data_IF_698673327088
#
_entry.id   IF_698673327088
#
_cell.length_a   1.000
_cell.length_b   1.000
_cell.length_c   1.000
_cell.angle_alpha   90.00
_cell.angle_beta   90.00
_cell.angle_gamma   90.00
#
_symmetry.space_group_name_H-M   'P 1'
#
loop_
_entity.id
_entity.type
_entity.pdbx_description
1 polymer ?
#
# COMPACT_ATOMS: atom_id res chain seq x y z
N UNK A 1 -8.84 12.79 19.91
CA UNK A 1 -7.15 12.70 19.44
C UNK A 1 -7.41 12.46 18.02
N UNK A 2 -6.31 12.71 17.29
CA UNK A 2 -6.01 12.81 16.10
C UNK A 2 -5.52 11.44 15.49
N UNK A 3 -6.53 11.13 14.51
CA UNK A 3 -5.65 9.53 13.70
C UNK A 3 -5.32 9.97 12.48
N UNK A 4 -3.53 9.64 12.66
CA UNK A 4 -2.41 10.14 11.22
C UNK A 4 -2.30 8.59 10.45
N UNK A 5 -2.55 8.56 8.88
CA UNK A 5 -2.54 7.95 8.38
C UNK A 5 -1.17 8.49 7.54
N UNK A 6 -0.48 7.12 7.60
CA UNK A 6 1.34 7.42 6.59
C UNK A 6 1.00 6.44 5.49
N UNK A 7 1.17 6.92 4.41
CA UNK A 7 1.15 6.07 3.32
C UNK A 7 2.46 6.21 2.22
N UNK A 8 3.13 4.98 1.71
CA UNK A 8 3.87 5.19 0.77
C UNK A 8 4.14 3.45 0.20
N UNK A 9 5.07 3.31 -0.62
CA UNK A 9 5.58 1.48 -0.76
C UNK A 9 6.51 1.67 0.06
N UNK A 10 7.47 2.20 0.66
CA UNK A 10 8.59 1.74 1.55
C UNK A 10 8.48 2.10 2.67
N UNK A 11 7.02 2.54 3.48
CA UNK A 11 6.80 2.83 5.02
C UNK A 11 7.11 1.71 5.78
N UNK A 12 6.88 0.68 5.39
CA UNK A 12 7.02 -1.05 6.19
C UNK A 12 8.15 -1.39 6.24
N UNK A 13 9.41 -0.71 5.07
CA UNK A 13 10.38 -0.82 5.37
C UNK A 13 11.17 -0.43 5.61
N UNK A 14 10.98 1.01 6.48
CA UNK A 14 11.47 1.58 7.57
C UNK A 14 11.74 1.68 8.83
N UNK A 15 12.59 0.94 9.78
CA UNK A 15 12.50 0.11 11.11
C UNK A 15 11.98 1.38 11.99
N UNK A 16 12.29 2.85 11.70
CA UNK A 16 11.82 3.80 12.61
C UNK A 16 10.43 4.61 12.56
N UNK A 17 10.51 3.96 11.19
CA UNK A 17 8.58 4.20 10.61
C UNK A 17 7.87 3.58 11.59
N UNK A 18 8.33 1.86 11.19
CA UNK A 18 7.31 1.40 11.69
C UNK A 18 7.36 1.28 13.70
N UNK A 19 8.26 1.90 13.98
CA UNK A 19 8.03 1.99 15.64
C UNK A 19 7.08 3.17 16.04
N UNK A 20 7.00 3.73 15.04
CA UNK A 20 5.98 4.90 15.54
C UNK A 20 4.26 4.63 15.23
N UNK A 21 4.03 3.54 14.32
CA UNK A 21 2.76 2.99 14.05
C UNK A 21 1.66 1.66 14.98
N UNK A 22 0.70 2.01 15.13
CA UNK A 22 -0.24 1.17 15.97
C UNK A 22 -0.34 0.46 15.45
N UNK A 23 -0.99 0.66 13.74
CA UNK A 23 -1.55 -0.63 13.03
C UNK A 23 -0.35 -0.41 11.73
N UNK A 24 -0.02 -2.07 11.73
CA UNK A 24 0.80 -1.64 10.13
C UNK A 24 -0.14 -2.31 9.04
N UNK A 25 -0.70 -1.49 7.89
CA UNK A 25 -1.26 -2.45 6.82
C UNK A 25 -0.44 -2.23 5.90
N UNK A 26 -0.79 -3.79 5.15
CA UNK A 26 -0.15 -3.95 3.89
C UNK A 26 -1.49 -4.15 2.81
N UNK A 27 -1.24 -3.28 1.57
CA UNK A 27 -2.32 -3.19 0.53
C UNK A 27 -2.02 -4.33 -0.56
N UNK A 28 -2.51 -5.24 -0.96
CA UNK A 28 -1.89 -6.44 -1.68
C UNK A 28 -2.75 -6.17 -2.88
N UNK A 29 -1.85 -6.37 -4.26
CA UNK A 29 -2.93 -5.95 -5.49
C UNK A 29 -2.11 -7.04 -6.09
N UNK A 30 -2.59 -7.88 -7.21
CA UNK A 30 -2.14 -8.45 -8.34
C UNK A 30 -0.93 -8.08 -9.05
N UNK A 31 -0.41 -8.72 -9.57
CA UNK A 31 0.51 -7.96 -10.33
C UNK A 31 0.29 -7.07 -11.79
N UNK A 32 -1.04 -8.26 -12.48
CA UNK A 32 -1.27 -7.75 -13.43
C UNK A 32 -2.13 -6.59 -13.11
N UNK A 33 -3.01 -6.24 -12.43
CA UNK A 33 -4.09 -4.99 -12.04
C UNK A 33 -2.78 -3.73 -11.94
N UNK A 34 -1.96 -4.43 -11.12
CA UNK A 34 -0.55 -2.87 -10.68
C UNK A 34 0.27 -2.51 -12.34
N UNK A 35 0.32 -3.40 -13.35
CA UNK A 35 0.65 -3.03 -14.52
C UNK A 35 -0.45 -2.72 -15.32
N UNK A 36 -1.37 -3.03 -15.33
CA UNK A 36 -2.56 -1.91 -15.68
C UNK A 36 -2.83 -0.64 -15.40
N UNK A 37 -3.19 -0.46 -13.92
CA UNK A 37 -3.47 0.48 -13.60
C UNK A 37 -2.30 1.61 -13.60
N UNK A 38 -1.17 1.10 -13.98
CA UNK A 38 -0.01 1.98 -13.82
C UNK A 38 0.02 2.59 -15.50
N UNK A 39 -0.06 1.52 -17.04
CA UNK A 39 -0.37 2.10 -17.67
C UNK A 39 -1.42 2.85 -18.05
N UNK A 40 -2.45 2.71 -17.42
CA UNK A 40 -3.87 3.74 -17.96
C UNK A 40 -3.45 5.08 -16.97
N UNK A 41 -2.58 5.22 -16.39
CA UNK A 41 -2.24 6.11 -15.65
C UNK A 41 -1.18 6.95 -16.53
N UNK A 42 -0.38 6.24 -16.41
CA UNK A 42 1.00 6.99 -17.15
C UNK A 42 0.82 7.57 -18.89
N UNK A 43 0.03 6.49 -19.84
CA UNK A 43 -0.36 6.71 -20.71
C UNK A 43 -1.35 7.87 -21.03
N UNK A 44 -2.68 7.92 -19.99
CA UNK A 44 -3.34 9.04 -19.82
C UNK A 44 -3.76 10.00 -19.74
N UNK A 45 -3.10 10.06 -18.11
CA UNK A 45 -2.70 11.36 -17.27
C UNK A 45 -1.32 11.73 -18.03
N UNK A 46 -0.13 11.05 -17.96
CA UNK A 46 1.28 11.97 -18.29
C UNK A 46 1.95 11.81 -19.90
N UNK A 47 1.02 11.25 -20.79
CA UNK A 47 1.74 11.51 -21.90
C UNK A 47 2.60 10.03 -22.73
N UNK A 48 2.29 9.15 -21.45
CA UNK A 48 4.36 8.54 -21.32
C UNK A 48 3.20 7.21 -22.84
N UNK A 49 4.33 6.93 -23.73
CA UNK A 49 4.20 5.53 -24.33
C UNK A 49 3.99 4.53 -23.60
N UNK A 50 3.36 3.29 -24.63
CA UNK A 50 3.33 2.21 -24.07
C UNK A 50 4.12 1.25 -23.62
N UNK A 51 5.68 1.56 -24.69
CA UNK A 51 7.01 1.32 -24.32
C UNK A 51 7.69 1.33 -23.38
N UNK A 52 7.89 2.84 -23.28
CA UNK A 52 8.55 3.39 -22.11
C UNK A 52 7.93 2.92 -20.91
N UNK A 53 6.53 2.75 -20.66
CA UNK A 53 5.91 2.04 -19.29
C UNK A 53 6.34 0.95 -19.02
N UNK A 54 6.27 -0.03 -20.16
CA UNK A 54 6.42 -1.89 -19.72
C UNK A 54 7.91 -1.31 -19.61
N UNK A 55 9.26 -0.92 -20.76
CA UNK A 55 10.16 -0.67 -19.85
C UNK A 55 10.83 -0.09 -18.38
N UNK A 56 9.98 0.30 -18.14
CA UNK A 56 10.08 0.65 -16.58
C UNK A 56 9.84 0.03 -15.56
N UNK A 57 9.02 -0.68 -15.98
CA UNK A 57 8.52 -2.05 -15.10
C UNK A 57 9.15 -2.80 -14.86
N UNK A 58 9.71 -3.37 -16.21
CA UNK A 58 10.38 -4.87 -16.12
C UNK A 58 11.83 -4.42 -15.39
N UNK A 59 12.33 -3.28 -15.55
CA UNK A 59 13.87 -2.68 -15.56
C UNK A 59 13.63 -2.10 -13.81
N UNK A 60 12.69 -1.04 -13.47
CA UNK A 60 13.58 -0.81 -12.14
C UNK A 60 11.69 -1.02 -11.13
N UNK A 61 10.50 -1.00 -11.73
CA UNK A 61 9.45 -0.73 -10.66
C UNK A 61 9.06 -2.74 -10.05
N UNK A 62 9.71 -3.72 -11.33
CA UNK A 62 8.91 -4.69 -10.72
C UNK A 62 10.61 -5.60 -9.83
N UNK A 63 11.33 -5.03 -9.71
CA UNK A 63 12.18 -5.28 -9.28
C UNK A 63 12.59 -5.13 -8.18
N UNK A 64 12.17 -3.79 -7.92
CA UNK A 64 12.16 -3.04 -6.51
C UNK A 64 10.65 -3.45 -5.54
N UNK A 65 10.02 -4.01 -6.69
CA UNK A 65 8.97 -4.57 -5.70
C UNK A 65 9.10 -5.69 -5.21
N UNK A 66 9.66 -6.29 -6.01
CA UNK A 66 10.12 -8.15 -5.60
C UNK A 66 11.18 -7.95 -4.56
N UNK A 67 12.37 -6.80 -4.51
CA UNK A 67 13.15 -6.70 -3.32
C UNK A 67 12.68 -5.87 -1.88
N UNK A 68 12.14 -5.24 -2.40
CA UNK A 68 11.70 -4.25 -1.09
C UNK A 68 9.86 -4.17 -0.67
N UNK A 69 9.17 -4.14 -1.65
CA UNK A 69 8.03 -4.01 -1.38
C UNK A 69 7.45 -5.46 -1.01
N UNK A 70 7.26 -6.28 -1.68
CA UNK A 70 6.78 -7.74 -1.57
C UNK A 70 7.08 -7.95 -0.25
N UNK A 71 8.78 -8.13 0.43
CA UNK A 71 9.11 -8.57 2.11
C UNK A 71 8.50 -8.28 2.63
N UNK A 72 8.35 -6.58 2.82
CA UNK A 72 7.66 -5.68 3.81
C UNK A 72 6.63 -6.26 4.52
N UNK A 73 5.86 -7.08 3.46
CA UNK A 73 4.30 -7.78 4.27
C UNK A 73 4.59 -8.84 4.83
N UNK A 74 5.92 -8.55 5.93
CA UNK A 74 6.20 -9.51 6.77
C UNK A 74 5.78 -8.47 8.34
N UNK A 75 5.92 -7.56 8.22
CA UNK A 75 6.06 -6.55 9.30
C UNK A 75 4.28 -5.60 9.37
N UNK A 76 3.36 -6.51 8.53
CA UNK A 76 2.05 -5.62 8.02
C UNK A 76 1.14 -6.74 9.71
N UNK A 77 0.91 -6.10 10.03
CA UNK A 77 -0.39 -6.62 11.36
C UNK A 77 -1.43 -6.75 10.12
N UNK A 78 -1.70 -6.17 9.07
CA UNK A 78 -3.27 -6.36 8.78
C UNK A 78 -2.54 -6.64 6.91
N UNK A 79 -2.95 -7.45 6.17
CA UNK A 79 -2.80 -7.45 4.86
C UNK A 79 -4.01 -7.63 4.04
N UNK A 80 -4.29 -6.26 3.26
CA UNK A 80 -5.71 -6.22 2.98
C UNK A 80 -5.69 -6.88 1.41
N UNK A 81 -6.16 -7.18 0.81
CA UNK A 81 -5.97 -8.07 -0.67
C UNK A 81 -7.19 -7.14 -1.54
N UNK A 82 -6.51 -7.29 -2.59
CA UNK A 82 -7.70 -6.47 -3.41
C UNK A 82 -7.57 -5.04 -3.13
N UNK A 83 -6.79 -4.34 -2.66
CA UNK A 83 -6.37 -2.92 -2.39
C UNK A 83 -7.61 -2.13 -1.53
N UNK A 84 -7.89 -0.98 -2.52
CA UNK A 84 -9.01 -0.41 -1.19
C UNK A 84 -10.12 -0.49 -1.83
N UNK A 85 -10.77 -1.31 -2.09
CA UNK A 85 -11.95 -1.78 -3.15
C UNK A 85 -12.46 -3.26 -1.96
N UNK A 86 -11.27 -3.45 -1.20
CA UNK A 86 -12.21 -4.31 -0.34
C UNK A 86 -12.92 -3.69 0.54
N UNK A 87 -13.95 -3.51 0.23
CA UNK A 87 -14.71 -2.79 1.55
C UNK A 87 -14.96 -3.62 2.70
N UNK A 88 -15.06 -5.02 2.89
CA UNK A 88 -14.83 -5.67 4.52
C UNK A 88 -13.87 -5.44 5.23
N UNK A 89 -12.87 -5.70 4.28
CA UNK A 89 -11.39 -5.31 5.03
C UNK A 89 -11.23 -3.60 5.95
N UNK A 90 -11.82 -2.87 4.84
CA UNK A 90 -11.87 -1.33 5.59
C UNK A 90 -12.98 -1.50 6.29
N UNK A 91 -14.13 -1.87 6.45
CA UNK A 91 -14.48 -1.95 7.42
C UNK A 91 -14.20 -2.51 8.74
N UNK A 92 -13.87 -3.68 8.72
CA UNK A 92 -13.09 -4.04 9.85
C UNK A 92 -11.92 -3.09 10.57
N UNK A 93 -11.13 -2.51 9.45
CA UNK A 93 -10.17 -1.84 9.95
C UNK A 93 -10.63 -0.13 10.97
N UNK A 94 -11.72 0.21 10.07
CA UNK A 94 -12.16 1.01 10.60
C UNK A 94 -12.94 1.09 12.09
N UNK A 95 -13.71 0.11 12.19
CA UNK A 95 -14.11 -0.26 13.14
C UNK A 95 -13.21 -0.22 14.84
N UNK A 96 -11.62 -0.66 13.96
CA UNK A 96 -10.71 -1.18 15.32
C UNK A 96 -10.53 0.26 15.84
N UNK A 97 -9.59 0.98 14.44
CA UNK A 97 -9.32 2.41 14.48
C UNK A 97 -10.51 3.26 15.51
N UNK A 98 -11.88 3.23 15.58
CA UNK A 98 -13.31 3.72 16.01
C UNK A 98 -12.78 3.11 17.81
N UNK A 99 -13.09 1.86 17.54
CA UNK A 99 -12.39 1.12 19.11
C UNK A 99 -11.01 2.04 20.09
N UNK A 100 -9.72 1.92 19.31
CA UNK A 100 -8.79 2.36 19.52
C UNK A 100 -9.02 4.18 20.33
N UNK A 101 -9.64 4.79 19.96
CA UNK A 101 -9.86 6.20 19.53
C UNK A 101 -11.12 6.20 21.08
N UNK A 102 -12.21 5.24 20.94
CA UNK A 102 -13.15 5.70 22.37
C UNK A 102 -12.18 4.80 23.63
N UNK A 103 -11.52 3.96 23.67
CA UNK A 103 -10.87 3.61 24.61
C UNK A 103 -9.50 4.81 25.16
N UNK A 104 -9.04 5.01 24.22
CA UNK A 104 -8.29 6.33 24.87
C UNK A 104 -8.90 7.53 25.09
N UNK A 105 -10.36 7.89 24.90
CA UNK A 105 -11.04 8.95 25.86
C UNK A 105 -11.46 8.52 27.12
N UNK A 106 -11.69 7.32 27.30
CA UNK A 106 -11.95 7.02 28.50
C UNK A 106 -10.85 6.87 29.74
#
# INVERSE_FOLDING_TARGET
>A
KDVIILEGILVLEDERLREMMDIKVFVDTDSDLRIIRRLMRDINERGRSIESVIDQYINVVRPMHLQFVEPAKRYADIIIPEGGRNYVAIDLLTTKIKSIIEDQQT
#
